data_IF_666478347301
#
_entry.id   IF_666478347301
#
_cell.length_a   1.000
_cell.length_b   1.000
_cell.length_c   1.000
_cell.angle_alpha   90.00
_cell.angle_beta   90.00
_cell.angle_gamma   90.00
#
_symmetry.space_group_name_H-M   'P 1'
#
loop_
_entity.id
_entity.type
_entity.pdbx_description
1 polymer ?
#
# COMPACT_ATOMS: atom_id res chain seq x y z
N UNK A 1 -0.76 -20.66 20.60
CA UNK A 1 -1.53 -19.22 20.36
C UNK A 1 -1.14 -17.92 21.24
N UNK A 2 -1.22 -16.63 20.06
CA UNK A 2 -0.29 -15.93 20.98
C UNK A 2 -1.20 -14.59 21.11
N UNK A 3 -1.42 -14.50 22.88
CA UNK A 3 -1.99 -13.50 23.48
C UNK A 3 -1.53 -12.35 23.84
N UNK A 4 -1.81 -11.35 24.73
CA UNK A 4 -1.59 -10.42 25.64
C UNK A 4 -1.32 -10.88 27.07
N UNK A 5 -0.71 -10.36 27.73
CA UNK A 5 -0.57 -10.70 29.16
C UNK A 5 -0.25 -9.73 30.30
N UNK A 6 -0.77 -8.90 30.80
CA UNK A 6 -0.72 -8.06 32.09
C UNK A 6 0.21 -8.65 32.79
N UNK A 7 0.95 -8.28 33.58
CA UNK A 7 1.99 -8.30 34.41
C UNK A 7 2.42 -6.93 35.55
N UNK A 8 2.65 -7.60 37.30
CA UNK A 8 2.78 -6.19 37.70
C UNK A 8 4.24 -6.81 38.33
N UNK A 9 4.64 -5.58 38.13
CA UNK A 9 6.32 -5.62 38.90
C UNK A 9 6.83 -4.22 39.70
N UNK A 10 7.05 -4.44 40.78
CA UNK A 10 7.59 -3.14 41.76
C UNK A 10 6.20 -2.04 41.52
N UNK A 11 5.27 -2.71 41.85
CA UNK A 11 3.75 -1.59 41.63
C UNK A 11 3.74 -1.21 40.63
N UNK A 12 3.92 -1.10 39.02
CA UNK A 12 3.72 -0.84 38.32
C UNK A 12 3.05 -1.80 36.95
N UNK A 13 1.94 -1.70 35.95
CA UNK A 13 1.83 -2.66 35.26
C UNK A 13 2.47 -2.69 34.06
N UNK A 14 2.73 -3.92 32.91
CA UNK A 14 3.47 -3.94 31.65
C UNK A 14 2.54 -5.07 31.05
N UNK A 15 2.75 -4.85 30.20
CA UNK A 15 2.44 -5.42 28.71
C UNK A 15 2.95 -6.55 28.31
N UNK A 16 2.67 -7.71 27.73
CA UNK A 16 3.56 -8.29 26.88
C UNK A 16 3.25 -8.94 25.62
N UNK A 17 3.72 -9.41 25.10
CA UNK A 17 3.33 -10.34 24.02
C UNK A 17 3.61 -11.68 24.26
N UNK A 18 2.62 -13.33 24.51
CA UNK A 18 3.48 -14.21 24.85
C UNK A 18 2.68 -15.38 24.09
N UNK A 19 3.49 -16.05 23.49
CA UNK A 19 2.41 -17.40 23.26
C UNK A 19 3.41 -18.53 24.06
N UNK A 20 1.74 -19.52 24.79
CA UNK A 20 2.36 -20.78 25.21
C UNK A 20 1.55 -21.82 24.27
N UNK A 21 2.09 -22.96 24.30
CA UNK A 21 2.74 -24.45 24.16
C UNK A 21 2.58 -25.22 25.30
N UNK A 22 1.62 -27.02 24.66
CA UNK A 22 1.90 -27.67 25.48
C UNK A 22 2.89 -28.85 25.65
N UNK A 23 3.26 -28.87 26.46
CA UNK A 23 4.77 -29.79 26.49
C UNK A 23 4.33 -30.99 27.92
N UNK A 24 4.64 -31.91 27.47
CA UNK A 24 4.65 -33.19 28.38
C UNK A 24 2.98 -32.85 29.53
N UNK A 25 1.88 -32.25 28.96
CA UNK A 25 0.31 -32.34 29.26
C UNK A 25 0.54 -31.12 30.46
N UNK A 26 1.69 -30.20 30.26
CA UNK A 26 1.58 -28.74 30.61
C UNK A 26 1.53 -27.88 29.90
N UNK A 27 0.86 -26.68 30.19
CA UNK A 27 1.01 -25.57 29.19
C UNK A 27 2.14 -24.71 29.79
N UNK A 28 3.54 -24.47 28.62
CA UNK A 28 4.37 -24.01 29.11
C UNK A 28 5.15 -22.44 28.21
N UNK A 29 5.49 -21.98 28.64
CA UNK A 29 5.33 -20.52 27.31
C UNK A 29 6.41 -20.76 26.48
N UNK A 30 6.53 -20.57 25.20
CA UNK A 30 7.42 -20.77 24.32
C UNK A 30 8.37 -19.59 24.36
N UNK A 31 7.52 -18.42 24.34
CA UNK A 31 8.11 -17.20 24.25
C UNK A 31 7.61 -15.60 25.26
N UNK A 32 8.58 -14.71 25.03
CA UNK A 32 7.64 -13.41 25.45
C UNK A 32 8.31 -12.22 25.11
N UNK A 33 7.33 -11.26 24.45
CA UNK A 33 8.08 -9.68 23.91
C UNK A 33 7.14 -8.84 25.28
N UNK A 34 8.46 -8.06 25.50
CA UNK A 34 8.10 -7.19 26.32
C UNK A 34 7.32 -5.97 25.34
N UNK A 35 6.16 -5.08 25.49
CA UNK A 35 5.66 -4.11 24.88
C UNK A 35 5.94 -2.82 25.45
N UNK A 36 5.12 -2.99 26.86
CA UNK A 36 6.07 -1.61 27.50
C UNK A 36 4.97 -1.57 28.75
N UNK A 37 5.33 -0.34 29.76
CA UNK A 37 4.46 -0.06 30.23
C UNK A 37 2.95 0.18 30.10
N UNK A 38 1.66 -0.15 30.73
CA UNK A 38 0.22 -0.21 30.48
C UNK A 38 -0.12 1.51 30.55
N UNK A 39 0.59 1.77 31.43
CA UNK A 39 0.29 3.36 31.59
C UNK A 39 0.71 4.17 29.97
N UNK A 40 1.72 3.63 29.78
CA UNK A 40 2.62 4.33 28.40
C UNK A 40 1.62 4.07 27.53
N UNK A 41 1.33 2.94 27.47
CA UNK A 41 0.18 2.22 25.93
C UNK A 41 -1.03 2.39 26.07
N UNK A 42 -1.64 3.03 26.74
CA UNK A 42 -2.70 3.80 27.28
C UNK A 42 -2.58 5.06 26.36
N UNK A 43 -1.72 5.86 26.29
CA UNK A 43 -1.81 6.97 25.61
C UNK A 43 -1.06 7.24 24.33
N UNK A 44 -0.55 6.21 23.82
CA UNK A 44 -0.32 5.81 22.37
C UNK A 44 -1.10 5.99 21.12
N UNK A 45 -1.33 6.96 20.16
CA UNK A 45 -2.19 6.93 19.12
C UNK A 45 -1.69 6.12 18.17
N UNK A 46 -1.98 4.75 18.49
CA UNK A 46 -2.28 3.78 16.99
C UNK A 46 -1.53 4.52 15.76
N UNK A 47 -3.06 5.21 15.40
CA UNK A 47 -3.01 5.84 14.04
C UNK A 47 -1.19 6.69 13.79
N UNK A 48 -0.45 7.35 14.72
CA UNK A 48 0.60 7.80 14.30
C UNK A 48 1.85 6.91 14.19
N UNK A 49 1.84 6.06 15.03
CA UNK A 49 2.66 4.71 14.30
C UNK A 49 2.10 4.35 12.80
N UNK A 50 1.13 4.32 12.29
CA UNK A 50 0.75 4.14 10.96
C UNK A 50 1.60 5.25 9.96
N UNK A 51 1.17 6.34 10.57
CA UNK A 51 1.59 7.91 10.20
C UNK A 51 2.77 8.00 10.07
N UNK A 52 3.84 7.50 10.49
CA UNK A 52 5.41 7.03 11.08
C UNK A 52 6.12 7.25 9.50
N UNK A 53 5.08 6.32 8.58
CA UNK A 53 6.01 5.88 7.19
C UNK A 53 4.82 6.39 6.20
N UNK A 54 3.95 7.47 6.98
CA UNK A 54 2.97 8.13 5.54
C UNK A 54 4.06 9.48 4.67
N UNK A 55 4.92 9.75 5.82
CA UNK A 55 5.68 11.04 5.41
C UNK A 55 6.69 10.49 3.92
N UNK A 56 6.76 9.55 3.53
CA UNK A 56 7.82 8.79 2.42
C UNK A 56 6.64 8.11 1.54
N UNK A 57 5.47 8.85 1.25
CA UNK A 57 4.93 8.53 -0.11
C UNK A 57 5.71 9.46 -1.30
N UNK A 58 6.16 9.03 -2.38
CA UNK A 58 6.67 9.17 -3.51
C UNK A 58 5.75 9.22 -4.07
N UNK A 59 5.32 10.67 -4.16
CA UNK A 59 4.35 11.19 -5.23
C UNK A 59 4.54 11.37 -6.38
N UNK A 60 4.33 10.33 -7.59
CA UNK A 60 4.99 10.72 -9.10
C UNK A 60 3.64 11.38 -9.39
N UNK A 61 3.75 13.06 -9.68
CA UNK A 61 2.46 13.19 -10.66
C UNK A 61 2.71 13.08 -11.91
N UNK A 62 2.48 12.58 -12.77
CA UNK A 62 2.37 12.26 -14.34
C UNK A 62 1.20 13.14 -14.77
N UNK A 63 1.56 14.41 -15.23
CA UNK A 63 0.40 15.11 -16.40
C UNK A 63 -0.28 14.91 -17.37
N UNK A 64 -1.28 14.31 -16.95
CA UNK A 64 -2.17 13.67 -17.78
C UNK A 64 -3.02 14.32 -18.89
N UNK A 65 -3.56 15.75 -18.70
CA UNK A 65 -4.15 16.47 -18.60
C UNK A 65 -3.73 16.88 -20.01
N UNK A 66 -2.81 17.36 -20.20
CA UNK A 66 -2.13 17.43 -21.54
C UNK A 66 -2.15 16.62 -22.48
N UNK A 67 -1.76 15.32 -22.56
CA UNK A 67 -2.12 14.04 -23.22
C UNK A 67 -3.34 13.53 -23.95
N UNK A 68 -4.31 13.94 -22.70
CA UNK A 68 -5.39 14.31 -22.99
C UNK A 68 -6.37 14.99 -23.58
N UNK A 69 -5.81 16.45 -23.55
CA UNK A 69 -6.11 17.31 -24.73
C UNK A 69 -5.80 16.97 -25.90
N UNK A 70 -4.59 16.57 -25.77
CA UNK A 70 -3.88 16.75 -27.13
C UNK A 70 -4.52 14.92 -27.92
N UNK A 71 -5.08 14.46 -27.54
CA UNK A 71 -5.35 12.72 -27.64
C UNK A 71 -7.27 13.57 -28.06
N UNK A 72 -7.79 14.43 -27.61
CA UNK A 72 -9.31 14.80 -28.02
C UNK A 72 -9.06 15.77 -29.35
N UNK A 73 -7.97 16.30 -29.52
CA UNK A 73 -8.03 17.26 -30.89
C UNK A 73 -7.40 16.29 -31.83
N UNK A 74 -6.90 15.60 -31.60
CA UNK A 74 -6.10 14.42 -32.43
C UNK A 74 -7.33 13.09 -33.31
N UNK A 75 -8.10 13.19 -32.37
CA UNK A 75 -9.78 12.67 -32.27
C UNK A 75 -10.81 13.74 -33.15
N UNK A 76 -10.71 14.70 -33.12
CA UNK A 76 -11.27 16.10 -33.79
C UNK A 76 -11.11 15.99 -35.26
N UNK A 77 -9.60 15.70 -35.68
CA UNK A 77 -9.24 16.25 -36.22
C UNK A 77 -9.19 15.09 -37.34
N UNK A 78 -9.30 13.69 -36.91
CA UNK A 78 -9.18 12.39 -37.71
C UNK A 78 -7.74 12.11 -37.48
N UNK A 79 -7.03 12.90 -37.05
CA UNK A 79 -5.13 12.41 -37.35
C UNK A 79 -5.00 11.18 -37.78
N UNK A 80 -5.23 10.20 -36.82
CA UNK A 80 -4.87 9.29 -37.70
C UNK A 80 -5.25 8.53 -39.01
N UNK A 81 -6.59 8.56 -39.52
CA UNK A 81 -7.08 9.13 -41.08
C UNK A 81 -6.22 9.65 -41.73
N UNK A 82 -5.81 10.80 -41.46
CA UNK A 82 -4.76 12.04 -42.44
C UNK A 82 -3.22 11.05 -42.44
N UNK A 83 -2.90 10.14 -41.40
CA UNK A 83 -1.31 9.26 -41.44
C UNK A 83 -1.74 8.45 -42.32
N UNK A 84 -3.05 7.30 -41.85
CA UNK A 84 -3.13 6.57 -42.95
C UNK A 84 -3.29 6.62 -44.63
N UNK A 85 -4.09 7.98 -44.49
CA UNK A 85 -3.75 8.28 -46.06
C UNK A 85 -3.39 8.94 -46.97
N UNK A 86 -1.74 9.10 -45.96
CA UNK A 86 -0.33 9.41 -46.93
C UNK A 86 0.95 8.57 -46.63
N UNK A 87 0.60 7.27 -45.81
CA UNK A 87 1.50 6.79 -45.50
C UNK A 87 1.18 5.18 -46.86
N UNK A 88 -0.04 5.82 -47.27
CA UNK A 88 -0.18 4.32 -48.29
C UNK A 88 -0.73 3.43 -47.70
N UNK A 89 -1.85 3.39 -46.84
CA UNK A 89 -2.57 2.37 -45.95
C UNK A 89 -3.39 1.49 -46.99
N UNK A 90 -3.53 0.19 -47.22
CA UNK A 90 -4.23 -0.60 -47.83
C UNK A 90 -5.79 -0.87 -46.86
N UNK A 91 -6.80 -0.57 -47.60
CA UNK A 91 -8.06 -0.79 -46.21
C UNK A 91 -8.33 -1.96 -45.59
N UNK A 92 -7.27 -3.16 -46.10
CA UNK A 92 -7.04 -4.46 -45.12
C UNK A 92 -6.26 -4.71 -44.69
N UNK A 93 -5.58 -3.81 -43.61
CA UNK A 93 -4.63 -3.72 -43.10
C UNK A 93 -5.87 -3.28 -41.45
N UNK A 94 -5.74 -4.70 -41.02
CA UNK A 94 -6.29 -4.27 -39.60
C UNK A 94 -6.14 -3.35 -38.24
N UNK A 95 -4.73 -3.01 -38.66
CA UNK A 95 -4.12 -1.68 -37.86
C UNK A 95 -4.27 -0.35 -38.12
N UNK A 96 -4.82 0.91 -37.46
CA UNK A 96 -3.89 2.36 -38.45
C UNK A 96 -2.52 2.04 -37.76
N UNK A 97 -1.80 3.26 -38.59
CA UNK A 97 -0.62 3.47 -38.78
C UNK A 97 -0.31 4.69 -37.59
N UNK A 98 -1.85 5.12 -37.53
CA UNK A 98 -1.86 6.36 -36.37
C UNK A 98 -2.55 6.30 -35.17
N UNK A 99 -2.95 4.86 -35.14
CA UNK A 99 -3.04 4.42 -33.61
C UNK A 99 -2.56 3.40 -33.04
N UNK A 100 -2.48 4.41 -31.22
CA UNK A 100 -1.18 3.55 -30.68
C UNK A 100 -1.76 3.49 -28.93
#
# INVERSE_FOLDING_TARGET
>A
MVYITRKKNKGKYYLYLEESIWVNGKSQRAWQKYLGPEDKLKDIKFNSLLTKHADNVEVQTIEFGASAALWQVAEEIDLAGIIDAKTGKERKQNLSLGDY
#
